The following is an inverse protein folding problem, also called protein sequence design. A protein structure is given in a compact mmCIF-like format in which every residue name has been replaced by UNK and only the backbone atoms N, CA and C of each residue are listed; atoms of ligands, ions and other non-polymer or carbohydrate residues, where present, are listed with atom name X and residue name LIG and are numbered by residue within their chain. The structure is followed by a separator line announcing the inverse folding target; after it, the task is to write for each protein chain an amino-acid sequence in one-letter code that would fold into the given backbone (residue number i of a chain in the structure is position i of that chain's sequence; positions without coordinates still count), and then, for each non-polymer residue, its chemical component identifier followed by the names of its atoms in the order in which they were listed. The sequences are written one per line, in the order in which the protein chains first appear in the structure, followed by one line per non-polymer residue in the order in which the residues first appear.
data_IF_587209329428
#
_entry.id   IF_587209329428
#
_cell.length_a   1.000
_cell.length_b   1.000
_cell.length_c   1.000
_cell.angle_alpha   90.00
_cell.angle_beta   90.00
_cell.angle_gamma   90.00
#
_symmetry.space_group_name_H-M   'P 1'
#
loop_
_entity.id
_entity.type
_entity.pdbx_description
1 polymer ?
#
# COMPACT_ATOMS: atom_id res chain seq x y z
N UNK A 1 12.04 4.34 1.15
CA UNK A 1 10.37 4.65 0.82
C UNK A 1 9.64 3.39 1.86
N UNK A 2 8.66 3.91 2.26
CA UNK A 2 7.54 3.18 2.92
C UNK A 2 7.05 2.35 1.56
N UNK A 3 7.53 1.45 1.45
CA UNK A 3 6.30 0.53 0.23
C UNK A 3 5.04 0.07 0.86
N UNK A 4 3.98 1.43 0.75
CA UNK A 4 2.55 0.08 1.02
C UNK A 4 2.93 -0.80 -0.08
N UNK A 5 2.36 -2.22 0.34
CA UNK A 5 2.40 -3.54 -0.13
C UNK A 5 1.88 -2.86 -1.48
N UNK A 6 2.57 -2.56 -2.60
CA UNK A 6 2.28 -2.39 -4.20
C UNK A 6 3.55 -2.91 -4.91
N UNK A 7 3.01 -4.24 -5.87
CA UNK A 7 3.71 -4.04 -6.93
C UNK A 7 3.11 -3.59 -8.47
N UNK A 8 3.97 -2.78 -8.96
CA UNK A 8 3.49 -2.34 -10.40
C UNK A 8 4.38 -2.96 -11.51
N UNK A 9 3.54 -3.17 -12.52
CA UNK A 9 4.15 -3.32 -13.53
C UNK A 9 4.53 -2.35 -14.24
N UNK A 10 5.44 -2.17 -14.32
CA UNK A 10 6.53 -1.60 -15.44
C UNK A 10 7.10 -1.68 -16.83
N UNK A 11 6.63 -1.41 -17.69
CA UNK A 11 7.45 -1.77 -18.83
C UNK A 11 7.99 -0.57 -19.29
N UNK A 12 9.62 -0.68 -19.53
CA UNK A 12 10.68 0.21 -20.20
C UNK A 12 10.85 -0.07 -21.97
N UNK A 13 10.73 1.27 -22.61
CA UNK A 13 11.09 1.13 -23.80
C UNK A 13 12.27 1.91 -24.40
N UNK A 14 12.83 2.22 -25.38
CA UNK A 14 13.92 2.77 -25.47
C UNK A 14 13.73 2.81 -27.80
N UNK A 15 14.03 4.05 -28.02
CA UNK A 15 13.70 4.64 -29.58
C UNK A 15 15.49 3.52 -30.14
N UNK A 16 15.00 3.44 -31.48
CA UNK A 16 16.65 2.48 -32.12
C UNK A 16 17.68 3.62 -31.93
N UNK A 17 18.95 3.52 -31.30
CA UNK A 17 20.06 4.23 -31.29
C UNK A 17 19.85 4.73 -29.89
N UNK A 18 18.52 4.41 -29.16
CA UNK A 18 19.12 5.00 -27.48
C UNK A 18 19.54 3.56 -26.45
N UNK A 19 19.93 3.97 -25.43
CA UNK A 19 20.32 3.00 -24.84
C UNK A 19 19.00 2.62 -23.74
N UNK A 20 18.70 1.09 -23.62
CA UNK A 20 17.63 1.07 -23.28
C UNK A 20 17.83 1.28 -21.31
N UNK A 21 17.13 1.42 -20.28
CA UNK A 21 17.18 2.02 -19.07
C UNK A 21 16.91 0.54 -18.16
N UNK A 22 17.88 0.31 -17.53
CA UNK A 22 17.97 -0.91 -16.55
C UNK A 22 16.59 -0.34 -15.33
N UNK A 23 16.33 -1.58 -14.79
CA UNK A 23 14.92 -1.51 -13.49
C UNK A 23 16.21 -1.35 -12.28
N UNK A 24 15.49 -0.13 -11.72
CA UNK A 24 16.15 0.34 -10.78
C UNK A 24 16.27 -0.92 -8.86
N UNK A 25 17.78 -0.58 -8.50
CA UNK A 25 18.27 -1.54 -7.57
C UNK A 25 17.13 -1.26 -6.25
N UNK A 26 16.40 -2.16 -5.85
CA UNK A 26 15.89 -1.95 -4.46
C UNK A 26 16.99 -0.96 -3.34
N UNK A 27 16.30 -0.36 -2.57
CA UNK A 27 17.16 0.47 -2.12
C UNK A 27 16.87 0.27 -0.36
N UNK A 28 15.34 -0.35 -0.11
CA UNK A 28 14.99 -0.84 1.42
C UNK A 28 14.98 -2.00 1.29
N UNK A 29 15.48 -2.79 2.53
CA UNK A 29 14.79 -4.42 2.62
C UNK A 29 13.36 -4.19 3.17
N UNK A 30 12.39 -4.95 2.48
CA UNK A 30 11.14 -5.37 2.52
C UNK A 30 10.88 -6.66 2.84
N UNK A 31 9.59 -6.88 3.28
CA UNK A 31 8.95 -8.23 3.41
C UNK A 31 8.97 -9.15 2.51
N UNK A 32 9.84 -10.49 2.72
CA UNK A 32 9.73 -11.68 1.06
C UNK A 32 9.05 -11.64 0.36
N UNK A 33 7.60 -11.99 1.40
CA UNK A 33 6.30 -12.73 1.13
C UNK A 33 5.72 -11.37 0.22
N UNK A 34 5.77 -10.46 0.26
CA UNK A 34 5.68 -9.23 -0.60
C UNK A 34 6.59 -8.70 -1.65
N UNK A 35 7.34 -9.69 -1.94
CA UNK A 35 8.33 -9.51 -2.74
C UNK A 35 8.69 -10.38 -3.65
N UNK A 36 7.30 -10.79 -4.57
CA UNK A 36 7.85 -11.59 -5.62
C UNK A 36 7.73 -11.15 -6.52
N UNK A 37 8.99 -10.86 -7.30
CA UNK A 37 9.42 -9.56 -8.52
C UNK A 37 8.98 -10.55 -10.08
N UNK A 38 9.04 -12.20 -9.85
CA UNK A 38 8.78 -13.28 -10.81
C UNK A 38 7.38 -12.98 -11.77
N UNK A 39 7.68 -12.80 -13.00
CA UNK A 39 6.40 -12.67 -13.88
C UNK A 39 6.37 -14.24 -14.83
N UNK A 40 5.67 -15.01 -14.85
CA UNK A 40 5.35 -16.01 -15.81
C UNK A 40 4.75 -15.56 -17.35
N UNK A 41 5.23 -15.96 -18.25
CA UNK A 41 4.40 -15.86 -19.09
C UNK A 41 4.53 -17.17 -20.27
N UNK A 42 3.61 -18.17 -20.79
CA UNK A 42 3.63 -19.01 -21.64
C UNK A 42 4.86 -20.13 -21.22
N UNK A 43 4.76 -20.24 -19.58
CA UNK A 43 5.69 -21.28 -18.62
C UNK A 43 7.15 -20.80 -19.04
N UNK A 44 7.28 -19.78 -19.24
CA UNK A 44 8.65 -19.07 -19.01
C UNK A 44 8.43 -18.38 -17.73
N UNK A 45 9.89 -18.09 -17.24
CA UNK A 45 9.86 -17.21 -15.59
C UNK A 45 10.75 -16.27 -16.46
N UNK A 46 10.50 -14.64 -16.34
CA UNK A 46 11.04 -13.41 -16.41
C UNK A 46 11.59 -13.16 -15.05
N UNK A 47 12.61 -12.51 -15.02
CA UNK A 47 12.95 -11.60 -13.39
C UNK A 47 13.50 -10.68 -13.89
N UNK A 48 13.29 -9.57 -13.10
CA UNK A 48 14.27 -8.16 -12.94
C UNK A 48 15.79 -8.90 -13.35
N UNK A 49 16.38 -7.81 -13.71
CA UNK A 49 18.04 -7.66 -13.70
C UNK A 49 18.72 -6.72 -12.07
N UNK A 50 17.52 -6.63 -10.94
CA UNK A 50 17.82 -6.35 -9.76
C UNK A 50 19.22 -7.51 -9.58
N UNK A 51 20.41 -6.88 -9.23
CA UNK A 51 21.18 -7.93 -8.24
C UNK A 51 20.77 -7.96 -6.76
N UNK A 52 20.21 -7.11 -6.19
CA UNK A 52 19.44 -7.52 -4.48
C UNK A 52 17.76 -7.78 -4.14
N UNK A 53 18.00 -9.53 -4.14
CA UNK A 53 17.40 -10.00 -4.19
C UNK A 53 17.02 -10.06 -2.97
N UNK A 54 17.27 -10.56 -2.15
CA UNK A 54 16.88 -10.66 -0.37
C UNK A 54 17.86 -10.08 0.50
N UNK A 55 18.36 -8.77 0.37
CA UNK A 55 18.67 -7.96 1.30
C UNK A 55 18.51 -6.62 0.64
N UNK A 56 19.15 -5.27 0.90
CA UNK A 56 19.14 -3.84 0.59
C UNK A 56 20.17 -3.22 1.48
N UNK A 57 20.92 -2.01 1.02
CA UNK A 57 21.61 -1.00 1.70
C UNK A 57 20.63 -0.51 3.42
N UNK A 58 19.15 -0.27 2.86
CA UNK A 58 18.69 0.56 3.78
C UNK A 58 17.68 -0.06 4.22
N UNK A 59 17.69 -0.14 5.92
CA UNK A 59 16.39 -0.60 6.56
C UNK A 59 14.51 -0.33 5.76
N UNK A 60 13.93 -1.21 6.27
CA UNK A 60 12.56 -0.79 5.93
C UNK A 60 11.96 0.33 6.50
N UNK A 61 11.02 1.38 6.09
CA UNK A 61 10.77 2.30 7.16
C UNK A 61 8.78 1.71 6.94
N UNK A 62 8.67 2.25 8.41
CA UNK A 62 7.39 1.97 8.79
C UNK A 62 6.58 2.79 9.10
N UNK A 63 5.37 2.55 9.35
CA UNK A 63 3.88 3.38 9.89
C UNK A 63 4.59 4.21 10.67
N UNK A 64 5.45 4.04 12.02
CA UNK A 64 5.72 4.74 13.08
C UNK A 64 6.81 5.95 12.54
N UNK A 65 7.59 5.37 11.29
CA UNK A 65 8.51 6.18 10.71
C UNK A 65 7.58 7.19 10.14
N UNK A 66 6.74 7.33 9.11
CA UNK A 66 5.85 8.17 8.33
C UNK A 66 5.26 8.91 9.11
N UNK A 67 4.39 8.19 10.19
CA UNK A 67 3.10 9.25 10.92
C UNK A 67 2.84 9.63 12.16
N UNK A 68 4.21 9.05 12.94
CA UNK A 68 4.52 9.27 14.39
C UNK A 68 4.33 10.92 14.64
N UNK A 69 4.91 11.54 13.83
CA UNK A 69 4.76 12.80 14.36
C UNK A 69 4.00 14.23 13.87
N UNK A 70 2.65 13.20 13.49
CA UNK A 70 1.20 13.94 13.19
C UNK A 70 0.43 14.04 14.37
N UNK A 71 -0.19 15.26 14.69
CA UNK A 71 -1.20 15.46 15.56
C UNK A 71 -2.20 14.60 15.35
N UNK A 72 -2.88 14.45 16.93
CA UNK A 72 -3.92 13.89 16.56
C UNK A 72 -5.62 14.32 15.85
N UNK A 73 -6.24 13.53 15.41
CA UNK A 73 -6.98 13.87 14.61
C UNK A 73 -8.66 12.94 15.18
N UNK A 74 -9.62 13.60 14.84
CA UNK A 74 -11.12 12.74 14.91
C UNK A 74 -11.48 12.70 14.21
N UNK A 75 -12.53 11.15 14.23
CA UNK A 75 -13.24 10.73 13.05
C UNK A 75 -13.97 12.20 12.31
N UNK A 76 -14.04 12.49 10.84
CA UNK A 76 -14.43 13.48 10.16
C UNK A 76 -13.86 14.71 10.36
N UNK A 77 -12.52 14.72 11.01
CA UNK A 77 -11.69 15.87 10.86
C UNK A 77 -11.59 16.22 9.09
N UNK A 78 -11.96 17.86 8.90
CA UNK A 78 -12.16 18.57 7.89
C UNK A 78 -10.85 20.05 7.84
N UNK A 79 -10.43 20.03 8.39
CA UNK A 79 -9.74 20.93 8.43
C UNK A 79 -8.33 20.71 7.82
N UNK A 80 -8.46 21.95 6.73
CA UNK A 80 -7.35 21.18 5.62
C UNK A 80 -6.06 21.91 5.69
N UNK A 81 -5.91 22.54 6.99
CA UNK A 81 -4.66 23.42 6.87
C UNK A 81 -4.57 23.36 8.59
N UNK A 82 -3.54 23.10 9.43
CA UNK A 82 -3.28 23.26 10.81
C UNK A 82 -1.56 23.13 10.84
N UNK A 83 -0.96 23.06 11.81
CA UNK A 83 0.51 23.74 12.26
C UNK A 83 0.74 22.37 12.58
N UNK A 84 1.97 21.68 12.34
CA UNK A 84 2.65 20.57 13.31
C UNK A 84 2.69 20.66 14.83
N UNK A 85 2.49 19.79 15.42
CA UNK A 85 2.16 20.17 16.88
C UNK A 85 4.15 19.53 17.31
N UNK A 86 4.52 18.94 16.99
CA UNK A 86 6.19 18.20 17.05
C UNK A 86 6.71 18.67 15.82
N UNK A 87 7.75 18.97 16.10
CA UNK A 87 9.21 18.40 14.93
C UNK A 87 9.26 17.51 14.43
N UNK A 88 9.81 16.36 13.34
CA UNK A 88 10.30 15.88 12.60
C UNK A 88 10.96 14.89 13.23
N UNK A 89 10.39 13.48 13.78
CA UNK A 89 11.46 12.83 14.73
C UNK A 89 12.51 11.81 13.47
N UNK A 90 11.81 11.08 13.37
CA UNK A 90 12.27 9.79 12.09
C UNK A 90 13.15 10.51 10.51
N UNK A 91 14.08 9.91 10.31
CA UNK A 91 14.51 10.67 8.91
C UNK A 91 13.68 10.95 7.89
N UNK A 92 12.89 9.84 7.70
CA UNK A 92 11.51 9.68 6.90
C UNK A 92 10.82 11.07 7.23
N UNK A 93 10.08 11.38 8.45
CA UNK A 93 9.38 12.58 8.41
C UNK A 93 10.07 13.79 7.95
N UNK A 94 11.31 14.15 8.18
CA UNK A 94 12.75 15.27 8.20
C UNK A 94 12.65 15.10 6.30
N UNK A 95 13.13 14.09 5.74
CA UNK A 95 12.68 13.72 4.36
C UNK A 95 11.45 14.29 3.59
N UNK A 96 10.24 13.87 3.91
CA UNK A 96 8.73 14.27 3.84
C UNK A 96 8.62 15.63 4.09
N UNK A 97 8.61 16.52 5.11
CA UNK A 97 8.75 17.53 5.57
C UNK A 97 9.64 18.58 5.25
N UNK A 98 10.64 18.10 4.88
CA UNK A 98 11.76 19.19 4.72
C UNK A 98 11.13 20.76 6.06
N UNK A 99 11.45 21.82 5.48
CA UNK A 99 11.32 23.07 6.42
C UNK A 99 9.29 23.13 6.42
N UNK A 100 8.68 22.46 5.85
CA UNK A 100 7.03 23.15 6.57
C UNK A 100 6.59 23.12 7.74
N UNK A 101 6.21 24.11 7.94
CA UNK A 101 5.49 24.05 9.61
C UNK A 101 4.02 24.49 9.80
N UNK A 102 3.80 24.28 8.16
CA UNK A 102 1.94 23.87 7.89
C UNK A 102 1.78 22.61 7.41
N UNK A 103 0.66 21.71 8.35
CA UNK A 103 0.38 20.62 7.55
C UNK A 103 -1.31 20.78 7.32
N UNK A 104 -0.97 20.26 5.90
CA UNK A 104 -1.88 20.11 4.65
C UNK A 104 -2.52 18.81 4.84
N UNK A 105 -4.11 18.66 4.45
CA UNK A 105 -4.46 17.66 4.34
C UNK A 105 -4.56 16.74 5.30
N UNK A 106 -4.42 17.12 6.32
CA UNK A 106 -4.62 15.96 7.77
C UNK A 106 -6.05 15.96 8.20
N UNK A 107 -6.74 15.38 6.72
CA UNK A 107 -8.26 15.61 7.31
C UNK A 107 -8.88 13.86 6.95
N UNK A 108 -9.59 13.07 7.41
CA UNK A 108 -9.75 11.89 7.49
C UNK A 108 -11.81 12.02 7.13
N UNK A 109 -12.00 10.87 6.62
CA UNK A 109 -13.43 10.38 6.17
C UNK A 109 -14.25 10.44 7.40
N UNK A 110 -15.54 10.73 7.74
CA UNK A 110 -16.36 11.18 8.35
C UNK A 110 -17.11 9.37 8.41
N UNK A 111 -16.85 8.81 9.15
CA UNK A 111 -17.37 7.29 9.51
C UNK A 111 -18.68 7.78 10.58
N UNK A 112 -19.59 6.63 9.64
CA UNK A 112 -21.14 6.61 10.57
C UNK A 112 -20.77 6.38 12.13
N UNK A 113 -21.93 6.65 12.79
CA UNK A 113 -21.89 6.31 14.78
C UNK A 113 -21.70 4.54 14.55
N UNK A 114 -22.23 3.88 13.91
CA UNK A 114 -21.69 2.29 14.16
C UNK A 114 -20.41 2.13 14.10
N UNK A 115 -20.17 2.41 12.53
CA UNK A 115 -18.54 2.27 12.12
C UNK A 115 -17.92 2.67 13.19
N UNK A 116 -17.71 3.82 13.92
CA UNK A 116 -17.07 4.63 14.66
C UNK A 116 -17.20 4.08 16.06
N UNK A 117 -18.21 3.36 16.93
CA UNK A 117 -18.37 2.44 18.04
C UNK A 117 -17.08 0.91 17.39
N UNK A 118 -17.61 0.57 16.19
CA UNK A 118 -16.71 -0.86 15.95
C UNK A 118 -15.12 -0.59 16.39
N UNK A 119 -14.45 0.93 15.14
CA UNK A 119 -12.93 1.11 15.38
C UNK A 119 -12.68 1.28 16.74
N UNK A 120 -13.51 1.92 17.93
CA UNK A 120 -13.03 1.91 19.33
C UNK A 120 -12.90 1.31 20.04
N UNK A 121 -13.92 -0.17 20.01
CA UNK A 121 -13.95 -1.48 20.45
C UNK A 121 -12.80 -2.47 19.57
N UNK A 122 -11.97 -2.38 18.49
CA UNK A 122 -11.24 -2.86 17.97
C UNK A 122 -9.69 -2.74 19.19
N UNK A 123 -8.96 -3.23 19.38
CA UNK A 123 -8.39 -3.27 20.18
C UNK A 123 -6.81 -2.77 19.75
N UNK A 124 -5.77 -2.09 20.13
CA UNK A 124 -4.75 -1.44 19.86
C UNK A 124 -3.56 -2.62 19.38
N UNK A 125 -3.59 -3.76 19.80
CA UNK A 125 -2.50 -4.43 20.12
C UNK A 125 -2.13 -5.00 18.41
N UNK A 126 -1.11 -5.31 18.31
CA UNK A 126 -0.46 -5.56 16.58
C UNK A 126 -1.45 -6.94 15.96
N UNK A 127 -1.83 -7.25 14.74
CA UNK A 127 -2.94 -8.29 14.47
C UNK A 127 -4.24 -7.47 14.49
N UNK A 128 -4.47 -7.00 15.82
CA UNK A 128 -6.49 -6.83 16.04
C UNK A 128 -7.05 -6.54 14.92
N UNK A 129 -8.10 -6.69 14.63
CA UNK A 129 -9.22 -6.69 13.51
C UNK A 129 -10.76 -7.41 13.79
N UNK A 130 -11.61 -7.35 13.03
CA UNK A 130 -12.58 -7.56 13.22
C UNK A 130 -13.31 -8.63 14.03
N UNK A 131 -12.23 -9.58 14.28
CA UNK A 131 -13.06 -11.05 14.95
C UNK A 131 -12.50 -10.73 16.46
N UNK A 132 -11.85 -9.18 17.15
CA UNK A 132 -11.90 -9.26 18.59
C UNK A 132 -13.05 -8.06 18.99
N UNK A 133 -14.15 -7.88 18.11
CA UNK A 133 -14.79 -7.04 18.49
C UNK A 133 -15.84 -7.86 19.09
N UNK A 134 -15.96 -7.46 20.33
CA UNK A 134 -17.03 -7.52 21.35
C UNK A 134 -18.26 -7.78 21.16
N UNK A 135 -19.45 -8.46 21.46
CA UNK A 135 -20.77 -8.98 21.08
C UNK A 135 -21.50 -8.67 22.49
N UNK A 136 -21.80 -7.19 22.22
CA UNK A 136 -22.22 -6.47 22.82
C UNK A 136 -22.92 -5.26 22.49
N UNK A 137 -24.08 -4.83 23.53
CA UNK A 137 -24.93 -3.33 23.15
C UNK A 137 -23.57 -2.40 23.73
N UNK A 138 -23.77 -1.23 22.78
CA UNK A 138 -23.21 0.01 23.10
C UNK A 138 -24.20 0.73 22.67
N UNK A 139 -24.33 2.53 23.40
CA UNK A 139 -24.86 3.75 22.98
C UNK A 139 -24.04 4.32 21.58
N UNK A 140 -24.47 4.06 20.89
CA UNK A 140 -24.01 4.98 19.58
C UNK A 140 -24.11 6.68 19.77
N UNK A 141 -23.05 6.90 19.10
CA UNK A 141 -23.30 8.71 19.00
C UNK A 141 -24.42 9.53 18.49
N UNK A 142 -25.70 8.59 17.68
CA UNK A 142 -26.85 8.94 17.69
C UNK A 142 -27.60 8.62 18.12
N UNK A 143 -27.98 8.68 19.12
CA UNK A 143 -28.20 7.99 20.78
C UNK A 143 -29.34 6.59 20.35
N UNK A 144 -28.67 5.94 19.50
CA UNK A 144 -29.10 4.74 19.28
C UNK A 144 -28.41 3.62 19.62
N UNK A 145 -28.82 2.33 19.87
CA UNK A 145 -28.03 1.16 20.47
C UNK A 145 -27.66 -0.03 19.86
N UNK A 146 -26.63 -0.55 19.78
CA UNK A 146 -26.14 -1.51 18.96
C UNK A 146 -26.73 -2.79 19.31
N UNK A 147 -27.72 -3.86 18.16
CA UNK A 147 -27.88 -5.27 19.09
C UNK A 147 -26.82 -6.38 19.38
N UNK A 148 -27.11 -7.13 20.38
CA UNK A 148 -25.90 -8.41 20.24
C UNK A 148 -26.12 -9.20 18.99
N UNK A 149 -24.93 -9.57 18.29
CA UNK A 149 -26.07 -10.89 17.30
C UNK A 149 -25.31 -12.34 17.69
N UNK A 150 -26.77 -12.80 16.98
CA UNK A 150 -27.62 -13.95 17.51
C UNK A 150 -26.72 -14.81 16.35
N UNK A 151 -26.01 -16.05 17.15
CA UNK A 151 -25.40 -17.07 16.86
C UNK A 151 -26.46 -18.26 16.46
N UNK A 152 -27.55 -18.63 15.53
CA UNK A 152 -28.67 -19.34 15.61
C UNK A 152 -28.77 -20.34 14.75
N UNK A 153 -26.99 -20.84 14.11
CA UNK A 153 -26.96 -21.75 13.29
C UNK A 153 -25.81 -22.67 13.71
N UNK A 154 -26.04 -23.99 13.65
CA UNK A 154 -24.84 -25.11 13.62
C UNK A 154 -23.52 -24.42 12.64
N UNK A 155 -22.75 -24.68 12.98
CA UNK A 155 -21.03 -24.55 12.07
C UNK A 155 -20.99 -25.82 11.88
N UNK A 156 -20.80 -26.34 10.13
CA UNK A 156 -20.32 -27.86 10.54
C UNK A 156 -19.06 -28.52 10.88
N UNK A 157 -18.12 -27.31 11.31
CA UNK A 157 -17.11 -27.36 12.20
C UNK A 157 -17.00 -27.38 13.75
N UNK A 158 -17.70 -27.43 14.03
CA UNK A 158 -17.94 -26.41 15.66
C UNK A 158 -18.43 -27.87 16.30
N UNK A 159 -18.02 -27.91 17.65
CA UNK A 159 -18.48 -28.65 18.70
C UNK A 159 -20.06 -28.83 19.24
N UNK A 160 -20.30 -29.52 19.74
CA UNK A 160 -22.16 -29.97 19.62
C UNK A 160 -22.60 -29.33 20.98
N UNK A 161 -23.13 -28.38 20.61
CA UNK A 161 -24.15 -27.41 21.61
C UNK A 161 -23.68 -26.10 21.66
N UNK A 162 -22.55 -25.61 21.13
CA UNK A 162 -21.97 -24.36 20.55
C UNK A 162 -22.58 -23.71 19.48
N UNK A 163 -23.45 -22.79 19.26
CA UNK A 163 -24.03 -22.31 17.52
C UNK A 163 -23.05 -21.14 17.20
N UNK A 164 -22.04 -21.25 16.40
CA UNK A 164 -21.14 -19.99 15.66
C UNK A 164 -21.96 -19.25 13.99
N UNK A 165 -23.03 -19.99 13.81
CA UNK A 165 -23.32 -20.11 12.34
C UNK A 165 -24.55 -18.91 12.62
N UNK A 166 -24.46 -17.59 11.96
CA UNK A 166 -25.52 -16.60 11.85
C UNK A 166 -26.32 -16.80 10.64
N UNK A 167 -26.39 -17.95 10.04
CA UNK A 167 -27.13 -18.04 8.82
C UNK A 167 -27.16 -19.68 8.71
N UNK A 168 -28.60 -20.44 8.04
CA UNK A 168 -28.67 -21.59 7.58
C UNK A 168 -27.83 -21.98 7.00
N UNK A 169 -27.02 -21.73 5.84
CA UNK A 169 -25.97 -21.57 5.16
C UNK A 169 -24.35 -22.37 6.08
N UNK A 170 -24.79 -21.92 7.00
CA UNK A 170 -23.64 -22.40 8.05
C UNK A 170 -23.57 -24.14 7.79
N UNK A 171 -24.77 -24.55 8.18
CA UNK A 171 -25.29 -25.92 8.07
C UNK A 171 -25.32 -26.49 7.23
N UNK A 172 -25.18 -25.73 5.63
CA UNK A 172 -24.95 -26.17 4.31
C UNK A 172 -26.54 -26.29 3.77
N UNK A 173 -27.56 -26.03 4.30
CA UNK A 173 -28.77 -25.54 3.73
C UNK A 173 -28.62 -24.22 2.85
N UNK A 174 -29.35 -23.79 2.32
CA UNK A 174 -29.39 -22.37 1.48
C UNK A 174 -30.01 -21.17 2.26
N UNK A 175 -29.12 -19.85 1.70
CA UNK A 175 -29.24 -18.38 2.82
C UNK A 175 -30.74 -18.12 2.88
N UNK A 176 -31.45 -18.57 4.05
CA UNK A 176 -32.45 -17.96 4.36
C UNK A 176 -32.34 -16.00 4.59
N UNK A 177 -32.96 -15.47 3.87
CA UNK A 177 -33.62 -13.66 3.80
C UNK A 177 -33.55 -13.22 5.12
N UNK A 178 -34.16 -14.12 6.23
CA UNK A 178 -34.55 -13.73 7.42
C UNK A 178 -33.64 -13.55 8.61
N UNK A 179 -32.67 -14.67 8.49
CA UNK A 179 -31.41 -14.47 8.74
C UNK A 179 -30.57 -13.55 9.15
N UNK A 180 -30.59 -12.59 8.48
CA UNK A 180 -29.86 -11.21 8.91
C UNK A 180 -30.09 -10.58 9.54
N UNK A 181 -28.99 -10.15 10.41
CA UNK A 181 -29.00 -9.49 11.50
C UNK A 181 -28.38 -7.81 10.75
N UNK A 182 -29.46 -6.77 11.93
CA UNK A 182 -28.35 -5.34 11.03
C UNK A 182 -28.64 -4.83 12.64
N UNK A 183 -27.61 -3.40 12.62
CA UNK A 183 -27.48 -2.84 13.55
C UNK A 183 -26.72 -3.81 14.92
N UNK A 184 -25.66 -4.55 14.44
CA UNK A 184 -24.84 -5.10 15.54
C UNK A 184 -23.56 -4.73 15.00
N UNK A 185 -22.60 -5.11 16.33
CA UNK A 185 -21.46 -4.51 16.42
C UNK A 185 -20.51 -5.34 16.05
N UNK A 186 -20.49 -6.47 16.10
CA UNK A 186 -19.65 -7.89 14.91
C UNK A 186 -20.76 -7.68 13.56
N UNK A 187 -20.28 -7.07 12.31
CA UNK A 187 -20.74 -7.04 11.39
C UNK A 187 -21.45 -8.80 11.04
N UNK A 188 -22.85 -9.02 10.76
CA UNK A 188 -23.55 -10.07 10.54
C UNK A 188 -22.80 -10.48 9.16
N UNK A 189 -22.26 -9.74 8.25
CA UNK A 189 -22.09 -10.63 7.20
C UNK A 189 -20.67 -10.81 7.14
N UNK A 190 -19.48 -10.83 8.23
CA UNK A 190 -18.38 -10.78 8.11
C UNK A 190 -18.37 -12.19 8.93
N UNK A 191 -19.47 -12.99 9.78
CA UNK A 191 -19.23 -14.75 9.70
C UNK A 191 -19.97 -15.52 9.08
N UNK A 192 -21.20 -14.58 8.63
CA UNK A 192 -21.71 -15.17 7.26
C UNK A 192 -20.55 -15.56 6.35
N UNK A 193 -19.94 -15.07 5.67
CA UNK A 193 -19.10 -15.52 5.04
C UNK A 193 -17.62 -15.59 4.94
N UNK A 194 -17.20 -15.97 6.53
CA UNK A 194 -15.79 -16.10 6.65
C UNK A 194 -14.89 -17.21 6.07
N UNK A 195 -15.84 -18.17 6.65
CA UNK A 195 -15.38 -19.62 6.13
C UNK A 195 -14.55 -19.07 4.62
N UNK A 196 -15.20 -18.53 3.72
CA UNK A 196 -15.28 -19.04 1.96
C UNK A 196 -14.13 -17.87 2.20
N UNK A 197 -13.44 -17.40 2.48
CA UNK A 197 -12.97 -15.63 2.66
C UNK A 197 -12.11 -15.76 3.60
N UNK A 198 -11.04 -16.78 4.18
CA UNK A 198 -10.39 -16.72 5.25
C UNK A 198 -10.35 -15.92 6.52
N UNK A 199 -11.54 -16.06 6.80
CA UNK A 199 -11.97 -15.67 7.35
C UNK A 199 -11.87 -13.55 8.09
N UNK A 200 -12.28 -13.02 6.55
CA UNK A 200 -11.75 -12.02 6.29
C UNK A 200 -10.34 -11.18 7.19
N UNK A 201 -9.62 -11.95 7.54
CA UNK A 201 -8.52 -11.19 7.99
C UNK A 201 -8.06 -10.18 8.08
N UNK A 202 -8.03 -8.98 8.79
CA UNK A 202 -7.37 -7.46 8.04
C UNK A 202 -8.98 -6.83 8.33
N UNK A 203 -9.89 -6.72 8.03
CA UNK A 203 -11.32 -6.14 7.85
C UNK A 203 -11.66 -5.38 9.26
N UNK A 204 -11.37 -4.64 9.38
CA UNK A 204 -11.63 -3.77 10.55
C UNK A 204 -9.64 -3.59 11.32
N UNK A 205 -8.99 -4.15 10.39
CA UNK A 205 -7.65 -3.69 11.22
C UNK A 205 -7.27 -2.70 11.45
N UNK A 206 -6.31 -2.33 12.82
CA UNK A 206 -5.41 -1.35 13.09
C UNK A 206 -4.16 -1.33 12.11
N UNK A 207 -4.15 -0.26 11.45
CA UNK A 207 -2.32 -0.45 10.80
C UNK A 207 -1.23 -0.80 12.34
N UNK A 208 -0.31 -1.05 11.77
CA UNK A 208 1.11 -1.78 13.01
C UNK A 208 2.10 -0.45 12.98
N UNK A 209 2.26 0.07 14.48
CA UNK A 209 3.44 0.70 13.98
C UNK A 209 4.79 0.57 13.60
N UNK A 210 5.32 -1.15 13.47
CA UNK A 210 6.29 -1.03 13.18
C UNK A 210 6.29 -2.06 12.08
N UNK A 211 4.52 -2.02 11.39
CA UNK A 211 4.40 -2.41 10.12
C UNK A 211 4.24 -1.75 9.35
N UNK A 212 3.61 -1.95 7.85
CA UNK A 212 3.79 -1.08 6.73
C UNK A 212 2.37 -0.61 6.35
N UNK A 213 2.11 0.43 5.91
CA UNK A 213 0.24 0.85 4.75
C UNK A 213 0.15 -1.20 4.22
N UNK A 214 -0.92 -1.24 3.93
CA UNK A 214 -1.33 -2.22 2.80
C UNK A 214 -1.66 -1.51 1.36
N UNK A 215 -2.04 -1.93 0.65
CA UNK A 215 -2.45 -0.95 -0.93
C UNK A 215 -2.80 0.39 -0.53
N UNK A 216 -2.16 1.52 -1.17
CA UNK A 216 -2.80 2.63 -1.25
C UNK A 216 -3.81 2.87 -1.31
N UNK A 217 -5.08 3.26 -0.39
CA UNK A 217 -6.27 3.13 -0.63
C UNK A 217 -6.89 4.44 -1.42
N UNK A 218 -7.33 4.33 -2.05
CA UNK A 218 -8.34 5.21 -2.94
C UNK A 218 -9.50 5.83 -2.12
N UNK A 219 -10.24 4.99 -1.79
CA UNK A 219 -11.29 5.18 -0.59
C UNK A 219 -10.75 4.73 0.75
N UNK A 220 -10.58 4.81 1.88
CA UNK A 220 -10.22 3.88 2.80
C UNK A 220 -11.68 3.70 3.99
N UNK A 221 -11.76 2.16 3.35
CA UNK A 221 -12.87 1.76 4.05
C UNK A 221 -12.79 0.82 4.92
N UNK A 222 -13.32 0.46 6.44
CA UNK A 222 -12.61 -0.76 7.25
C UNK A 222 -13.36 -2.02 6.92
N UNK A 223 -14.16 -2.48 5.84
CA UNK A 223 -14.62 -2.77 5.22
C UNK A 223 -14.23 -3.87 3.64
N UNK A 224 -13.83 -2.83 3.25
CA UNK A 224 -13.30 -2.69 1.75
C UNK A 224 -12.31 -4.29 1.59
N UNK A 225 -11.88 -4.62 0.50
CA UNK A 225 -10.72 -5.71 0.81
C UNK A 225 -9.35 -5.17 0.43
N UNK A 226 -9.04 -4.01 0.71
CA UNK A 226 -8.02 -3.37 0.64
C UNK A 226 -7.18 -3.50 1.67
N UNK A 227 -7.36 -3.63 3.04
CA UNK A 227 -6.66 -4.17 3.97
C UNK A 227 -7.53 -3.14 5.12
N UNK A 228 -5.81 -3.48 6.16
CA UNK A 228 -6.19 -2.59 7.50
C UNK A 228 -6.00 -0.77 7.02
N UNK A 229 -6.80 -0.02 7.55
CA UNK A 229 -6.93 1.34 7.40
C UNK A 229 -7.33 2.32 8.44
N UNK A 230 -7.48 1.18 9.72
CA UNK A 230 -7.41 1.71 10.88
C UNK A 230 -6.13 3.04 11.32
N UNK A 231 -6.27 4.21 12.04
CA UNK A 231 -4.77 4.66 12.52
C UNK A 231 -4.70 3.37 13.75
N UNK A 232 -3.75 3.55 13.68
CA UNK A 232 -3.25 2.65 15.18
C UNK A 232 -3.58 2.54 16.26
N UNK A 233 -3.73 4.15 16.63
CA UNK A 233 -4.36 4.35 17.90
C UNK A 233 -5.72 5.08 18.15
N UNK A 234 -5.92 5.87 16.84
CA UNK A 234 -6.44 6.33 17.02
C UNK A 234 -8.16 6.15 16.61
N UNK A 235 -9.50 6.36 16.92
CA UNK A 235 -10.67 6.12 16.75
C UNK A 235 -10.95 6.62 15.15
N UNK A 236 -10.36 6.51 14.57
CA UNK A 236 -10.61 6.32 12.95
C UNK A 236 -10.31 5.83 11.74
N UNK A 237 -10.61 6.47 10.87
CA UNK A 237 -9.85 5.89 9.41
C UNK A 237 -8.13 6.96 9.26
N UNK A 238 -7.09 6.27 8.30
CA UNK A 238 -5.89 6.84 7.93
C UNK A 238 -6.78 8.43 7.28
N UNK A 239 -5.87 9.25 7.42
CA UNK A 239 -5.87 10.89 7.13
C UNK A 239 -5.56 10.46 5.57
N UNK A 240 -6.03 11.67 4.45
CA UNK A 240 -5.06 12.00 3.07
C UNK A 240 -3.65 11.84 3.49
N UNK A 241 -3.05 13.20 4.46
CA UNK A 241 -1.69 13.24 4.65
C UNK A 241 -1.55 12.01 4.87
N UNK A 242 -1.89 10.78 6.11
CA UNK A 242 -1.15 9.73 6.22
C UNK A 242 -0.91 8.87 5.09
N UNK A 243 -2.04 8.73 4.20
CA UNK A 243 -1.79 8.30 2.38
C UNK A 243 -1.35 8.87 2.15
N UNK A 244 -1.21 10.26 1.82
CA UNK A 244 0.08 10.68 1.25
C UNK A 244 1.33 10.55 1.17
N UNK A 245 1.64 10.19 2.87
CA UNK A 245 3.00 9.98 3.23
C UNK A 245 3.36 8.35 3.07
N UNK A 246 2.58 7.62 3.18
CA UNK A 246 2.69 6.05 2.93
C UNK A 246 3.23 6.03 1.16
N UNK A 247 2.61 6.84 0.36
CA UNK A 247 3.23 6.92 -0.99
C UNK A 247 4.87 7.88 -1.48
N UNK A 248 4.97 8.50 -0.23
CA UNK A 248 6.01 9.42 -0.10
C UNK A 248 6.09 10.23 -1.13
N UNK A 249 5.09 11.07 -0.66
CA UNK A 249 4.56 12.70 -1.53
C UNK A 249 5.65 13.51 -0.41
N UNK A 250 6.18 14.23 -0.59
CA UNK A 250 6.56 15.81 -0.17
C UNK A 250 5.18 16.11 0.99
N UNK A 251 5.33 16.79 2.65
CA UNK A 251 4.33 17.30 2.60
C UNK A 251 4.01 18.78 2.05
N UNK A 252 4.46 19.34 1.11
CA UNK A 252 4.28 20.18 0.50
C UNK A 252 3.63 20.16 -0.72
N UNK A 253 3.44 18.78 -1.06
CA UNK A 253 2.78 18.45 -2.02
C UNK A 253 1.28 18.86 -2.19
N UNK A 254 0.36 19.65 -2.97
CA UNK A 254 -1.00 20.13 -2.67
C UNK A 254 -1.94 19.10 -3.04
N UNK A 255 -2.93 18.70 -3.24
CA UNK A 255 -3.69 18.07 -3.40
C UNK A 255 -5.60 18.86 -3.44
N UNK A 256 -6.37 18.79 -4.69
CA UNK A 256 -7.42 19.55 -4.88
C UNK A 256 -9.00 18.40 -4.76
N UNK A 257 -9.62 18.89 -4.74
CA UNK A 257 -11.51 19.04 -4.96
C UNK A 257 -11.91 18.17 -3.42
N UNK A 258 -12.56 17.60 -2.98
CA UNK A 258 -13.14 17.02 -2.04
C UNK A 258 -12.19 16.26 -1.58
N UNK A 259 -12.43 15.30 0.21
CA UNK A 259 -11.49 13.96 0.56
C UNK A 259 -11.88 12.89 -0.26
N UNK A 260 -12.91 12.61 -1.10
CA UNK A 260 -12.28 11.48 -1.84
C UNK A 260 -11.95 11.71 -2.69
N UNK A 261 -11.73 12.86 -3.22
CA UNK A 261 -11.08 13.27 -4.56
C UNK A 261 -9.91 13.40 -4.49
N UNK A 262 -9.05 13.56 -2.77
CA UNK A 262 -7.35 14.00 -2.25
C UNK A 262 -6.97 12.39 -2.43
N UNK A 263 -7.75 11.50 -1.31
CA UNK A 263 -7.87 10.32 -1.41
C UNK A 263 -7.49 9.37 -2.78
N UNK A 264 -8.36 9.49 -4.05
CA UNK A 264 -8.32 9.28 -5.10
C UNK A 264 -6.84 9.09 -5.59
N UNK A 265 -6.17 10.93 -5.96
CA UNK A 265 -5.58 11.21 -6.23
C UNK A 265 -3.99 10.86 -5.91
N UNK A 266 -3.97 10.56 -4.55
CA UNK A 266 -3.13 9.72 -3.80
C UNK A 266 -3.04 8.30 -4.17
N UNK A 267 -3.81 7.48 -3.94
CA UNK A 267 -4.20 6.04 -4.10
C UNK A 267 -4.01 5.79 -5.85
N UNK A 268 -4.07 6.85 -6.90
CA UNK A 268 -4.27 5.99 -8.04
C UNK A 268 -2.20 6.61 -8.58
N UNK A 269 -1.55 7.50 -7.59
CA UNK A 269 -0.24 8.02 -7.70
C UNK A 269 0.55 7.05 -8.18
N UNK A 270 1.81 7.39 -9.23
CA UNK A 270 2.89 6.26 -8.72
C UNK A 270 3.77 7.14 -7.29
N UNK A 271 4.33 6.55 -6.85
CA UNK A 271 4.73 6.87 -5.38
C UNK A 271 5.96 7.70 -5.95
N UNK A 272 5.92 8.90 -5.73
CA UNK A 272 7.42 9.86 -6.25
C UNK A 272 8.79 9.40 -5.82
N UNK A 273 9.01 8.17 -4.82
CA UNK A 273 10.62 7.84 -4.88
C UNK A 273 10.44 6.56 -6.06
N UNK A 274 9.26 6.44 -6.41
CA UNK A 274 9.56 4.84 -7.51
C UNK A 274 10.13 5.87 -8.60
N UNK A 275 9.03 6.89 -8.98
CA UNK A 275 9.31 7.90 -10.05
C UNK A 275 10.94 8.08 -10.48
N UNK A 276 11.37 8.62 -9.08
CA UNK A 276 12.77 9.47 -9.03
C UNK A 276 13.41 8.47 -9.24
N UNK A 277 13.49 6.67 -8.59
CA UNK A 277 14.52 5.55 -9.05
C UNK A 277 14.50 5.15 -9.90
N UNK A 278 13.14 5.31 -10.92
CA UNK A 278 13.37 5.22 -12.88
C UNK A 278 13.98 6.00 -13.31
N UNK A 279 13.66 7.41 -12.65
CA UNK A 279 14.36 8.36 -13.66
C UNK A 279 15.93 8.35 -13.41
N UNK A 280 16.20 7.70 -12.77
CA UNK A 280 17.84 7.97 -12.49
C UNK A 280 18.67 7.05 -13.28
N UNK A 281 17.60 5.46 -13.85
CA UNK A 281 18.07 4.65 -14.91
C UNK A 281 18.06 5.62 -16.02
N UNK A 282 16.92 6.37 -16.10
CA UNK A 282 16.79 6.82 -17.66
C UNK A 282 17.96 7.59 -17.81
N UNK A 283 18.29 8.57 -16.82
CA UNK A 283 19.65 9.79 -16.64
C UNK A 283 20.77 8.93 -16.87
N UNK A 284 21.12 8.12 -16.41
CA UNK A 284 22.41 7.13 -16.58
C UNK A 284 22.08 6.99 -18.52
N UNK A 285 21.29 6.23 -18.41
CA UNK A 285 21.20 5.43 -19.97
C UNK A 285 21.41 7.26 -21.30
N UNK A 286 21.19 8.12 -20.76
CA UNK A 286 21.00 9.46 -21.13
C UNK A 286 22.88 9.44 -21.35
N UNK A 287 23.52 9.84 -20.29
CA UNK A 287 24.56 10.15 -19.91
C UNK A 287 25.72 8.98 -21.07
N UNK A 288 25.55 7.85 -20.74
CA UNK A 288 25.75 6.76 -21.70
C UNK A 288 25.92 6.94 -23.17
N UNK A 289 24.62 7.06 -23.36
CA UNK A 289 25.25 7.62 -25.12
C UNK A 289 25.95 8.66 -25.47
N UNK A 290 26.07 10.00 -24.23
CA UNK A 290 26.68 11.40 -24.06
C UNK A 290 28.24 10.47 -24.84
N UNK A 291 28.65 9.99 -23.57
CA UNK A 291 29.62 9.44 -23.45
C UNK A 291 30.52 8.60 -24.63
N UNK A 292 29.21 7.92 -25.26
CA UNK A 292 29.65 6.86 -26.38
C UNK A 292 29.58 7.94 -27.74
N UNK A 293 28.67 8.90 -27.53
CA UNK A 293 28.89 9.59 -28.99
C UNK A 293 30.03 10.69 -28.72
N UNK A 294 30.73 11.22 -27.64
CA UNK A 294 32.06 12.27 -27.44
C UNK A 294 33.17 11.31 -27.95
N UNK A 295 33.09 9.90 -27.71
CA UNK A 295 34.12 8.89 -27.56
C UNK A 295 34.40 8.45 -28.94
N UNK A 296 32.96 8.69 -29.93
CA UNK A 296 33.37 8.49 -31.63
C UNK A 296 33.61 9.27 -32.61
N UNK A 297 33.51 11.00 -31.49
CA UNK A 297 34.06 11.88 -32.41
C UNK A 297 35.20 12.23 -31.84
N UNK A 298 36.47 11.61 -31.14
CA UNK A 298 37.57 11.89 -30.63
C UNK A 298 38.30 10.72 -31.51
N UNK A 299 37.95 9.74 -32.51
CA UNK A 299 38.64 8.81 -33.30
C UNK A 299 38.12 9.22 -34.70
N UNK A 300 39.41 10.11 -34.94
CA UNK A 300 39.90 10.73 -36.44
C UNK A 300 39.89 9.48 -37.53
N UNK A 301 39.00 9.59 -38.41
CA UNK A 301 38.53 8.54 -39.31
C UNK A 301 40.12 8.46 -40.12
N UNK A 302 40.65 7.36 -39.37
CA UNK A 302 42.51 7.15 -40.49
C UNK A 302 41.81 5.71 -41.32
N UNK A 303 41.81 6.44 -42.15
CA UNK A 303 42.16 5.14 -43.54
C UNK A 303 41.51 3.81 -43.74
N UNK A 304 40.79 3.77 -44.55
CA UNK A 304 40.25 2.80 -45.28
C UNK A 304 41.82 1.69 -45.62
N UNK A 305 42.48 1.09 -44.97
CA UNK A 305 43.41 -0.19 -45.48
C UNK A 305 42.75 -0.68 -46.44
N UNK A 306 42.59 -0.61 -47.32
CA UNK A 306 42.21 -2.26 -47.94
C UNK A 306 43.16 -2.98 -48.51
N UNK A 307 42.63 -4.01 -47.29
CA UNK A 307 43.40 -5.77 -47.92
C UNK A 307 43.49 -6.08 -49.12
N UNK A 308 44.16 -5.74 -50.09
CA UNK A 308 44.83 -6.47 -51.03
C UNK A 308 44.69 -7.72 -50.77
N UNK A 309 43.83 -8.98 -51.06
CA UNK A 309 44.49 -10.52 -51.12
C UNK A 309 45.91 -10.35 -51.89
N UNK A 310 46.81 -11.18 -51.67
CA UNK A 310 47.66 -11.91 -52.41
C UNK A 310 47.15 -13.30 -53.05
N UNK A 311 47.52 -13.54 -54.03
CA UNK A 311 47.03 -15.07 -54.24
C UNK A 311 48.08 -16.15 -53.46
N UNK A 312 47.70 -16.90 -53.24
CA UNK A 312 48.44 -18.66 -52.97
C UNK A 312 49.16 -19.03 -53.74
N UNK A 313 50.35 -19.60 -53.33
CA UNK A 313 51.34 -20.45 -54.08
C UNK A 313 50.43 -21.53 -55.22
N UNK A 314 50.85 -21.56 -56.26
CA UNK A 314 51.01 -23.06 -56.70
C UNK A 314 51.77 -23.61 -56.90
N UNK A 315 51.65 -25.33 -56.57
CA UNK A 315 52.49 -26.06 -56.48
C UNK A 315 51.68 -26.98 -57.18
N UNK A 316 52.54 -27.81 -58.12
CA UNK A 316 52.71 -29.03 -59.07
C UNK A 316 52.65 -30.33 -58.26
#
# INVERSE_FOLDING_TARGET
MIPPSISKAIVIAAAPGEILPNFPEPLHVFNPRENQLTVVVDDKKFISSCRWIDSAPYRTITVRDAISDLPEITNGAKNETSSYAKDPVTHYQKMMRGNQKVLLDHICKEMAPIVVARIAHIPTLSGSDWRDLPNIVVRLSDDTYTQKLQYTHRDKNNKIGIYRGVCSCADGKPCNPSDRQYNTLIPWCLPHTGNRNNNWAGLYGKLEWDGFFSTTTTNPEPMSKQGRVLHPEQTRVVSVRECARSQGFKDSYQFYGNILDKHRQVGNAVPPPLGIAIGREILKSVYKKEQYNSCKDEVPESKHVSFEKQPLYDTS
#
